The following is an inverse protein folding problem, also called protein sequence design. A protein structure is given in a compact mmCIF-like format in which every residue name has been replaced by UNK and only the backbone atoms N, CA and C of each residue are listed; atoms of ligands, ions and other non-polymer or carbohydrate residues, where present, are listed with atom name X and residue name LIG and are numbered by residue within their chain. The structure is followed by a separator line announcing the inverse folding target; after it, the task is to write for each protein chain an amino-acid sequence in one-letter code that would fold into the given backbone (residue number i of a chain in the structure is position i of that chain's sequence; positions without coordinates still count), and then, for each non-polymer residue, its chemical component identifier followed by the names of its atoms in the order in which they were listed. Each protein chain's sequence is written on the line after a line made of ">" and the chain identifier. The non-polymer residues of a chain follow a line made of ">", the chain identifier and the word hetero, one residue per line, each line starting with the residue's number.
data_IF_195829546996
#
_entry.id   IF_195829546996
#
_cell.length_a   1.000
_cell.length_b   1.000
_cell.length_c   1.000
_cell.angle_alpha   90.00
_cell.angle_beta   90.00
_cell.angle_gamma   90.00
#
_symmetry.space_group_name_H-M   'P 1'
#
loop_
_entity.id
_entity.type
_entity.pdbx_description
1 polymer ?
#
# COMPACT_ATOMS: atom_id res chain seq x y z
N UNK A 1 -11.27 10.98 -10.78
CA UNK A 1 -10.62 10.22 -10.04
C UNK A 1 -10.90 10.76 -8.63
N UNK A 2 -11.91 10.20 -7.48
CA UNK A 2 -12.03 11.18 -6.60
C UNK A 2 -13.17 10.27 -5.77
N UNK A 3 -13.60 8.80 -5.49
CA UNK A 3 -14.64 8.32 -4.89
C UNK A 3 -13.96 7.08 -3.80
N UNK A 4 -12.90 7.41 -3.22
CA UNK A 4 -12.70 6.75 -1.96
C UNK A 4 -12.36 7.17 -0.70
N UNK A 5 -12.87 8.32 -0.46
CA UNK A 5 -12.19 8.74 0.90
C UNK A 5 -13.69 9.32 1.95
N UNK A 6 -14.42 8.22 1.82
CA UNK A 6 -15.40 8.18 3.06
C UNK A 6 -15.23 6.70 3.89
N UNK A 7 -14.56 6.39 4.39
CA UNK A 7 -14.43 5.39 5.43
C UNK A 7 -14.23 5.49 7.07
N UNK A 8 -15.15 5.42 7.92
CA UNK A 8 -15.45 5.78 9.23
C UNK A 8 -13.57 6.23 10.01
N UNK A 9 -12.80 5.29 9.86
CA UNK A 9 -11.69 5.05 10.17
C UNK A 9 -10.55 5.80 9.88
N UNK A 10 -10.60 7.09 9.39
CA UNK A 10 -9.49 8.02 8.58
C UNK A 10 -8.57 8.46 9.32
N UNK A 11 -7.43 7.65 9.31
CA UNK A 11 -6.29 8.16 10.12
C UNK A 11 -6.19 10.10 9.78
N UNK A 12 -5.80 11.35 9.99
CA UNK A 12 -5.63 12.38 9.64
C UNK A 12 -4.13 12.39 9.28
N UNK A 13 -3.83 11.81 8.31
CA UNK A 13 -2.19 12.03 7.72
C UNK A 13 -2.02 13.67 7.37
N UNK A 14 -1.01 14.22 7.48
CA UNK A 14 -0.44 15.14 7.25
C UNK A 14 -0.60 15.14 5.55
N UNK A 15 -0.98 16.17 4.89
CA UNK A 15 -0.63 16.58 3.28
C UNK A 15 0.68 16.44 2.81
N UNK A 16 0.63 15.84 1.68
CA UNK A 16 1.95 15.49 1.41
C UNK A 16 2.75 13.93 2.61
N UNK A 17 1.68 13.16 2.98
CA UNK A 17 2.92 12.13 3.29
C UNK A 17 2.74 10.84 2.93
N UNK A 18 3.35 10.63 2.22
CA UNK A 18 3.03 9.14 1.07
C UNK A 18 3.73 8.15 2.35
N UNK A 19 4.42 8.31 2.87
CA UNK A 19 5.46 7.31 3.76
C UNK A 19 3.90 7.05 4.91
N UNK A 20 2.92 7.15 5.31
CA UNK A 20 2.40 6.84 6.24
C UNK A 20 1.07 6.12 5.43
N UNK A 21 1.12 6.11 4.16
CA UNK A 21 -0.08 5.48 3.49
C UNK A 21 0.30 4.12 3.32
N UNK A 22 0.46 3.56 4.04
CA UNK A 22 0.65 1.74 4.79
C UNK A 22 0.12 1.06 2.73
N UNK A 23 -1.53 1.39 2.82
CA UNK A 23 -1.79 1.04 1.11
C UNK A 23 -0.61 0.66 -0.13
N UNK A 24 0.29 2.29 -0.08
CA UNK A 24 0.89 2.16 -1.28
C UNK A 24 2.21 0.77 -1.22
N UNK A 25 2.73 0.57 -0.48
CA UNK A 25 3.29 -0.60 -0.05
C UNK A 25 2.38 -2.04 -0.40
N UNK A 26 1.39 -2.32 -0.36
CA UNK A 26 0.54 -3.12 -0.51
C UNK A 26 0.61 -3.34 -2.30
N UNK A 27 0.56 -1.74 -2.95
CA UNK A 27 0.06 -1.86 -4.45
C UNK A 27 1.65 -2.08 -4.94
N UNK A 28 2.64 -1.79 -4.33
CA UNK A 28 4.06 -2.19 -4.87
C UNK A 28 3.98 -3.42 -4.64
N UNK A 29 3.75 -4.60 -3.53
CA UNK A 29 3.81 -5.55 -3.43
C UNK A 29 2.96 -6.09 -5.00
N UNK A 30 1.88 -5.90 -4.87
CA UNK A 30 0.78 -6.60 -6.04
C UNK A 30 1.81 -6.03 -7.55
N UNK A 31 2.27 -4.55 -7.56
CA UNK A 31 3.06 -4.65 -8.93
C UNK A 31 3.95 -5.33 -9.55
N UNK A 32 5.05 -5.79 -8.15
CA UNK A 32 6.40 -6.56 -8.47
C UNK A 32 5.75 -7.99 -8.72
N UNK A 33 4.65 -8.52 -8.13
CA UNK A 33 3.91 -10.12 -8.31
C UNK A 33 3.48 -10.06 -9.80
N UNK A 34 2.62 -9.15 -10.01
CA UNK A 34 2.04 -9.02 -11.69
C UNK A 34 3.23 -9.14 -12.34
N UNK A 35 4.54 -8.30 -12.28
CA UNK A 35 5.58 -8.29 -13.28
C UNK A 35 6.46 -9.76 -13.38
N UNK A 36 6.14 -10.45 -12.71
CA UNK A 36 6.82 -11.88 -12.91
C UNK A 36 6.12 -12.55 -14.33
N UNK A 37 4.66 -11.89 -14.41
CA UNK A 37 4.00 -12.91 -15.26
C UNK A 37 4.18 -12.18 -16.87
N UNK A 38 4.13 -12.70 -17.34
CA UNK A 38 4.56 -12.36 -18.91
C UNK A 38 3.08 -12.37 -19.49
N UNK A 39 2.56 -10.95 -19.47
CA UNK A 39 1.45 -10.44 -19.73
C UNK A 39 1.11 -9.34 -21.14
N UNK A 40 0.23 -10.30 -22.04
CA UNK A 40 0.21 -9.71 -23.23
C UNK A 40 -1.17 -9.44 -23.76
N UNK A 41 -2.33 -9.48 -22.81
CA UNK A 41 -3.40 -8.85 -23.40
C UNK A 41 -4.04 -7.95 -21.54
N UNK A 42 -4.64 -7.46 -22.50
CA UNK A 42 -5.81 -6.38 -20.83
C UNK A 42 -6.84 -7.90 -19.64
N UNK A 43 -7.30 -8.84 -21.01
CA UNK A 43 -7.79 -9.85 -19.85
C UNK A 43 -6.63 -10.34 -19.10
N UNK A 44 -5.72 -10.98 -19.61
CA UNK A 44 -4.68 -11.75 -19.08
C UNK A 44 -4.26 -10.81 -17.48
N UNK A 45 -4.05 -9.29 -17.62
CA UNK A 45 -3.77 -8.49 -16.92
C UNK A 45 -4.80 -8.50 -15.46
N UNK A 46 -6.06 -8.56 -16.36
CA UNK A 46 -7.10 -8.37 -14.69
C UNK A 46 -7.07 -9.62 -14.19
N UNK A 47 -7.15 -10.91 -14.96
CA UNK A 47 -6.86 -12.37 -13.87
C UNK A 47 -5.58 -12.61 -12.98
N UNK A 48 -4.54 -12.17 -14.02
CA UNK A 48 -3.19 -12.03 -12.97
C UNK A 48 -3.34 -10.89 -11.55
N UNK A 49 -3.86 -9.91 -12.01
CA UNK A 49 -4.40 -9.38 -10.71
C UNK A 49 -5.11 -9.59 -9.57
N UNK A 50 -6.11 -10.35 -10.21
CA UNK A 50 -7.19 -10.85 -9.22
C UNK A 50 -5.97 -12.04 -8.67
N UNK A 51 -5.75 -13.01 -9.45
CA UNK A 51 -4.90 -13.96 -8.48
C UNK A 51 -3.97 -13.63 -7.94
N UNK A 52 -3.37 -12.68 -8.03
CA UNK A 52 -1.77 -11.80 -6.90
C UNK A 52 -2.75 -11.46 -6.01
N UNK A 53 -3.41 -10.88 -6.13
CA UNK A 53 -4.48 -10.25 -5.07
C UNK A 53 -5.32 -10.91 -3.55
N UNK A 54 -5.45 -12.39 -4.49
CA UNK A 54 -5.94 -13.35 -3.47
C UNK A 54 -4.91 -13.86 -2.99
N UNK A 55 -3.78 -13.95 -3.35
CA UNK A 55 -2.33 -14.59 -3.17
C UNK A 55 -1.76 -13.61 -1.99
N UNK A 56 -2.31 -12.63 -1.64
CA UNK A 56 -1.87 -12.12 -0.24
C UNK A 56 -2.33 -12.13 0.37
N UNK A 57 -0.78 -13.07 1.53
CA UNK A 57 -1.31 -13.56 2.77
C UNK A 57 -2.31 -12.55 3.97
N UNK A 58 -2.95 -13.13 4.42
CA UNK A 58 -3.35 -12.14 5.39
C UNK A 58 -2.38 -11.51 6.36
N UNK A 59 -1.36 -12.23 6.53
CA UNK A 59 0.15 -11.63 7.55
C UNK A 59 0.30 -10.53 6.75
N UNK A 60 0.74 -10.26 5.34
CA UNK A 60 0.95 -9.12 4.99
C UNK A 60 0.61 -7.90 5.27
N UNK A 61 -0.84 -7.84 5.06
CA UNK A 61 -1.89 -6.92 5.43
C UNK A 61 -1.29 -6.58 7.01
N UNK A 62 -1.48 -7.73 7.50
CA UNK A 62 -1.40 -7.96 9.51
C UNK A 62 -0.18 -6.76 9.57
N UNK A 63 1.21 -7.09 9.15
CA UNK A 63 2.20 -6.12 9.41
C UNK A 63 2.54 -4.88 8.93
N UNK A 64 1.93 -4.76 7.66
CA UNK A 64 1.67 -3.47 7.39
C UNK A 64 0.88 -2.16 8.14
N UNK A 65 0.08 -3.16 9.18
CA UNK A 65 -0.78 -2.34 10.27
C UNK A 65 0.32 -1.79 11.06
N UNK A 66 0.26 -3.53 11.24
CA UNK A 66 1.40 -3.24 12.86
C UNK A 66 2.50 -2.29 12.33
N UNK A 67 3.29 -1.76 11.61
CA UNK A 67 4.22 -1.12 10.81
C UNK A 67 4.07 0.46 11.12
N UNK A 68 2.29 0.68 11.03
CA UNK A 68 2.09 1.66 11.76
C UNK A 68 2.82 2.89 12.73
N UNK A 69 3.25 2.08 14.03
CA UNK A 69 3.14 3.01 15.24
C UNK A 69 4.70 3.91 15.24
N UNK A 70 5.90 2.57 14.33
CA UNK A 70 7.25 2.64 13.85
C UNK A 70 7.20 3.35 12.61
N UNK A 71 6.15 4.08 11.57
CA UNK A 71 6.10 4.92 10.55
C UNK A 71 5.81 6.25 10.99
N UNK A 72 4.99 6.46 12.04
CA UNK A 72 4.66 7.98 12.51
C UNK A 72 5.48 7.85 13.68
N UNK A 73 6.49 7.24 14.13
CA UNK A 73 7.39 7.35 15.01
C UNK A 73 8.79 8.08 14.30
N UNK A 74 9.46 7.29 12.71
CA UNK A 74 10.08 7.81 11.85
C UNK A 74 9.69 9.67 11.96
N UNK A 75 8.21 9.45 11.36
CA UNK A 75 8.43 11.05 10.70
C UNK A 75 8.44 12.00 11.94
N UNK A 76 8.06 11.44 13.07
CA UNK A 76 8.13 12.40 14.12
C UNK A 76 9.70 12.89 14.56
N UNK A 77 10.39 11.77 14.93
CA UNK A 77 11.84 11.83 14.57
C UNK A 77 12.71 12.85 13.31
N UNK A 78 11.89 12.26 12.33
CA UNK A 78 12.02 13.54 11.09
C UNK A 78 11.55 14.70 10.62
N UNK A 79 11.06 15.32 11.65
CA UNK A 79 10.51 16.36 12.15
C UNK A 79 9.27 16.82 11.17
N UNK A 80 8.41 15.85 10.48
CA UNK A 80 7.63 15.84 9.44
C UNK A 80 8.24 15.72 8.21
N UNK A 81 9.76 15.59 8.18
CA UNK A 81 10.26 15.59 6.56
C UNK A 81 10.54 13.88 6.39
N UNK A 82 10.34 13.56 4.92
CA UNK A 82 10.15 12.64 4.19
C UNK A 82 11.03 11.42 5.08
N UNK A 83 10.44 10.11 4.96
CA UNK A 83 11.25 8.83 5.84
C UNK A 83 11.95 7.98 4.62
N UNK A 84 12.14 6.86 5.16
CA UNK A 84 12.28 5.07 4.18
C UNK A 84 11.21 4.97 4.51
N UNK A 85 10.20 5.40 4.59
CA UNK A 85 8.78 4.22 4.57
C UNK A 85 8.23 4.93 2.83
#
# INVERSE_FOLDING_TARGET
>A
MAAFYHCRNQLNTLPQSPDLNVINHLWSHLERAVQKHQITSKEQLKSVLQEEWLNIAPETTRHLVESMPRRLEAVISAKGYATKY
#
